data_IF_521657958321
#
_entry.id   IF_521657958321
#
_cell.length_a   1.000
_cell.length_b   1.000
_cell.length_c   1.000
_cell.angle_alpha   90.00
_cell.angle_beta   90.00
_cell.angle_gamma   90.00
#
_symmetry.space_group_name_H-M   'P 1'
#
loop_
_entity.id
_entity.type
_entity.pdbx_description
1 polymer ?
#
# COMPACT_ATOMS: atom_id res chain seq x y z
N UNK A 1 31.05 -23.88 47.07
CA UNK A 1 29.86 -23.40 46.32
C UNK A 1 29.17 -22.83 45.32
N UNK A 2 29.09 -23.75 43.98
CA UNK A 2 28.85 -23.17 42.69
C UNK A 2 27.27 -23.11 42.57
N UNK A 3 26.45 -22.19 41.94
CA UNK A 3 25.17 -22.58 42.03
C UNK A 3 25.52 -22.87 40.00
N UNK A 4 24.50 -23.60 39.87
CA UNK A 4 24.26 -24.18 38.12
C UNK A 4 23.59 -23.28 37.72
N UNK A 5 23.86 -22.51 36.56
CA UNK A 5 23.20 -21.93 35.64
C UNK A 5 21.80 -22.11 34.87
N UNK A 6 21.10 -21.60 35.42
CA UNK A 6 19.41 -22.42 34.80
C UNK A 6 19.55 -21.45 33.24
N UNK A 7 20.51 -22.34 32.22
CA UNK A 7 19.47 -21.92 31.11
C UNK A 7 18.38 -22.65 30.95
N UNK A 8 17.56 -22.07 31.16
CA UNK A 8 16.06 -22.34 30.69
C UNK A 8 16.04 -21.89 29.10
N UNK A 9 16.15 -23.08 28.41
CA UNK A 9 15.54 -22.95 27.05
C UNK A 9 14.23 -22.47 26.59
N UNK A 10 14.12 -20.89 26.37
CA UNK A 10 13.43 -20.41 25.94
C UNK A 10 12.69 -21.04 25.09
N UNK A 11 11.19 -21.66 24.89
CA UNK A 11 10.22 -22.27 24.23
C UNK A 11 10.07 -20.59 23.12
N UNK A 12 11.37 -20.83 22.81
CA UNK A 12 10.74 -19.55 20.88
C UNK A 12 9.34 -20.40 20.56
N UNK A 13 8.47 -19.89 20.70
CA UNK A 13 6.80 -19.61 20.06
C UNK A 13 7.25 -20.11 18.84
N UNK A 14 6.16 -21.34 17.86
CA UNK A 14 6.75 -21.64 17.04
C UNK A 14 5.80 -20.64 15.46
N UNK A 15 6.66 -20.34 14.98
CA UNK A 15 6.43 -19.48 13.93
C UNK A 15 4.91 -19.71 13.32
N UNK A 16 4.01 -18.80 13.16
CA UNK A 16 2.20 -18.85 13.40
C UNK A 16 1.93 -20.07 11.71
N UNK A 17 2.67 -19.90 11.19
CA UNK A 17 2.17 -20.63 10.30
C UNK A 17 2.50 -21.97 9.66
N UNK A 18 2.85 -22.87 11.43
CA UNK A 18 3.10 -24.29 10.84
C UNK A 18 1.83 -25.25 11.09
N UNK A 19 1.29 -25.59 10.52
CA UNK A 19 0.44 -26.73 10.62
C UNK A 19 1.61 -28.31 11.02
N UNK A 20 1.05 -28.30 12.51
CA UNK A 20 1.54 -29.65 12.79
C UNK A 20 1.26 -30.45 12.48
N UNK A 21 1.37 -31.63 11.66
CA UNK A 21 0.89 -33.44 11.28
C UNK A 21 0.66 -33.78 12.76
N UNK A 22 -0.28 -34.96 12.64
CA UNK A 22 -0.53 -35.63 13.38
C UNK A 22 0.63 -35.98 15.00
N UNK A 23 0.29 -36.03 15.93
CA UNK A 23 1.56 -36.46 16.73
C UNK A 23 2.16 -37.36 16.67
N UNK A 24 2.26 -38.11 16.22
CA UNK A 24 2.78 -39.45 16.02
C UNK A 24 4.23 -39.62 14.63
N UNK A 25 3.61 -38.48 13.86
CA UNK A 25 4.39 -38.07 13.00
C UNK A 25 5.77 -36.90 13.74
N UNK A 26 6.74 -37.99 14.05
CA UNK A 26 7.84 -37.00 14.69
C UNK A 26 9.42 -37.79 13.69
N UNK A 27 10.04 -36.56 13.72
CA UNK A 27 11.71 -36.92 12.74
C UNK A 27 12.68 -37.89 13.81
N UNK A 28 13.40 -38.30 13.82
CA UNK A 28 14.56 -39.53 14.09
C UNK A 28 14.80 -38.27 15.27
N UNK A 29 15.11 -37.12 15.30
CA UNK A 29 15.38 -36.02 17.07
C UNK A 29 14.25 -36.24 17.47
N UNK A 30 12.66 -36.58 17.36
CA UNK A 30 11.67 -36.77 18.14
C UNK A 30 10.35 -35.47 18.05
N UNK A 31 11.35 -34.45 17.40
CA UNK A 31 10.28 -33.77 16.89
C UNK A 31 9.37 -33.94 16.32
N UNK A 32 8.11 -32.91 16.31
CA UNK A 32 6.98 -33.57 15.10
C UNK A 32 7.92 -32.46 14.12
N UNK A 33 6.89 -33.12 12.76
CA UNK A 33 7.06 -32.67 11.72
C UNK A 33 6.42 -31.43 11.19
N UNK A 34 6.72 -30.31 11.08
CA UNK A 34 6.64 -29.19 9.93
C UNK A 34 5.94 -29.19 8.81
N UNK A 35 4.91 -28.84 8.39
CA UNK A 35 4.46 -29.06 7.06
C UNK A 35 4.68 -27.37 7.01
N UNK A 36 5.52 -27.37 5.30
CA UNK A 36 5.78 -26.66 4.60
C UNK A 36 5.40 -26.50 3.19
N UNK A 37 5.10 -25.30 2.26
CA UNK A 37 5.07 -25.20 1.21
C UNK A 37 6.07 -25.46 -0.10
N UNK A 38 6.17 -25.99 -0.95
CA UNK A 38 6.99 -26.56 -2.51
C UNK A 38 6.25 -24.64 -2.94
N UNK A 39 7.17 -23.83 -3.54
CA UNK A 39 6.55 -23.21 -4.04
C UNK A 39 7.57 -23.27 -5.87
N UNK A 40 8.14 -23.98 -5.93
CA UNK A 40 8.60 -24.67 -7.52
C UNK A 40 7.79 -24.91 -8.32
N UNK A 41 8.17 -24.64 -9.76
CA UNK A 41 7.07 -24.90 -10.85
C UNK A 41 7.36 -26.78 -10.80
N UNK A 42 8.33 -27.26 -10.31
CA UNK A 42 7.65 -28.86 -10.55
C UNK A 42 7.23 -29.20 -9.36
N UNK A 43 6.68 -28.56 -7.98
CA UNK A 43 5.69 -29.11 -7.35
C UNK A 43 4.86 -27.98 -6.84
N UNK A 44 4.31 -27.31 -7.69
CA UNK A 44 3.68 -25.77 -7.29
C UNK A 44 2.91 -25.95 -6.25
N UNK A 45 2.84 -25.32 -5.11
CA UNK A 45 2.02 -24.88 -3.90
C UNK A 45 1.70 -26.75 -3.01
N UNK A 46 2.45 -27.58 -3.32
CA UNK A 46 2.64 -28.94 -2.99
C UNK A 46 2.92 -28.65 -1.56
N UNK A 47 2.44 -29.55 -0.47
CA UNK A 47 2.53 -29.41 1.11
C UNK A 47 3.26 -30.38 1.16
N UNK A 48 4.89 -30.26 1.93
CA UNK A 48 5.61 -31.73 2.39
C UNK A 48 5.78 -31.39 4.03
N UNK A 49 5.90 -32.43 4.66
CA UNK A 49 6.28 -32.40 5.87
C UNK A 49 7.98 -32.69 6.42
N UNK A 50 8.89 -31.65 7.22
CA UNK A 50 10.00 -32.24 7.06
C UNK A 50 10.59 -31.76 8.90
N UNK A 51 11.24 -32.08 8.95
CA UNK A 51 11.35 -31.69 10.54
C UNK A 51 12.03 -30.03 10.61
N UNK A 52 11.61 -29.74 12.03
CA UNK A 52 11.04 -28.32 11.98
C UNK A 52 12.75 -27.56 12.62
N UNK A 53 13.56 -28.27 11.86
CA UNK A 53 15.29 -27.94 12.17
C UNK A 53 15.63 -26.69 13.54
N UNK A 54 16.75 -27.30 14.07
CA UNK A 54 17.01 -26.16 15.08
C UNK A 54 19.13 -26.39 14.88
N UNK A 55 19.95 -25.76 14.62
CA UNK A 55 20.68 -25.51 13.91
C UNK A 55 21.71 -26.87 13.73
N UNK A 56 22.22 -27.43 13.18
CA UNK A 56 23.44 -27.98 13.53
C UNK A 56 23.54 -29.86 12.80
N UNK A 57 22.36 -30.46 12.82
CA UNK A 57 21.92 -31.54 12.37
C UNK A 57 21.32 -31.63 11.20
N UNK A 58 21.54 -31.65 9.95
CA UNK A 58 20.60 -32.40 8.70
C UNK A 58 19.79 -33.48 8.76
N UNK A 59 19.05 -33.03 9.56
CA UNK A 59 17.75 -34.29 9.41
C UNK A 59 17.32 -34.03 8.12
N UNK A 60 17.30 -35.45 7.16
CA UNK A 60 17.01 -36.00 5.76
C UNK A 60 15.15 -36.16 6.04
N UNK A 61 14.44 -36.02 7.05
CA UNK A 61 13.13 -36.33 7.17
C UNK A 61 12.39 -36.11 6.31
N UNK A 62 11.88 -35.77 5.28
CA UNK A 62 10.76 -35.60 4.34
C UNK A 62 9.79 -36.85 3.43
N UNK A 63 8.55 -36.07 4.31
CA UNK A 63 7.06 -36.49 3.01
C UNK A 63 6.68 -35.50 2.52
N UNK A 64 6.07 -35.70 1.63
CA UNK A 64 5.00 -35.02 0.77
C UNK A 64 3.39 -35.70 1.68
N UNK A 65 2.49 -34.29 2.02
CA UNK A 65 1.49 -34.54 2.32
C UNK A 65 0.25 -34.29 1.72
N UNK A 66 0.38 -33.69 0.67
CA UNK A 66 -0.53 -33.66 -0.39
C UNK A 66 -0.21 -35.03 -1.97
N UNK A 67 -1.12 -35.45 -2.51
CA UNK A 67 -0.85 -36.32 -3.44
C UNK A 67 0.24 -35.47 -5.06
N UNK A 68 0.43 -36.00 -5.51
CA UNK A 68 0.91 -35.50 -6.65
C UNK A 68 0.06 -34.77 -7.60
N UNK A 69 -0.08 -33.39 -8.33
CA UNK A 69 -0.85 -32.93 -8.85
C UNK A 69 -1.26 -33.63 -10.50
N UNK A 70 -2.41 -33.98 -11.09
CA UNK A 70 -2.17 -34.38 -12.31
C UNK A 70 -1.69 -32.84 -13.53
N UNK A 71 -0.81 -33.83 -14.32
CA UNK A 71 -0.57 -32.42 -15.29
C UNK A 71 -1.39 -31.75 -15.76
N UNK A 72 -3.00 -31.51 -15.64
CA UNK A 72 -3.41 -30.32 -16.10
C UNK A 72 -3.69 -29.36 -15.12
N UNK A 73 -3.77 -29.78 -14.03
CA UNK A 73 -3.64 -28.92 -13.01
C UNK A 73 -2.64 -27.94 -12.49
N UNK A 74 -1.21 -29.39 -12.55
CA UNK A 74 0.07 -28.38 -12.52
C UNK A 74 0.25 -27.33 -13.44
N UNK A 75 -0.29 -27.67 -15.12
CA UNK A 75 -0.47 -26.93 -15.95
C UNK A 75 -0.35 -25.91 -15.79
N UNK A 76 -1.81 -25.37 -15.04
CA UNK A 76 -2.96 -24.27 -15.14
C UNK A 76 -1.64 -23.60 -13.59
N UNK A 77 -1.48 -24.49 -12.49
CA UNK A 77 -0.61 -23.80 -11.44
C UNK A 77 0.73 -22.94 -11.84
N UNK A 78 1.26 -23.49 -12.36
CA UNK A 78 2.51 -23.05 -13.39
C UNK A 78 1.90 -21.74 -13.88
N UNK A 79 1.07 -21.82 -14.90
CA UNK A 79 0.94 -20.66 -15.66
C UNK A 79 0.08 -19.29 -14.67
N UNK A 80 -0.29 -19.70 -13.89
CA UNK A 80 -0.74 -18.74 -12.64
C UNK A 80 0.05 -17.76 -12.13
N UNK A 81 1.13 -19.16 -11.79
CA UNK A 81 2.56 -18.28 -10.93
C UNK A 81 3.45 -17.23 -12.03
N UNK A 82 3.62 -17.74 -13.28
CA UNK A 82 3.93 -17.12 -14.37
C UNK A 82 3.50 -15.73 -14.47
N UNK A 83 2.04 -15.92 -14.34
CA UNK A 83 1.18 -14.30 -14.93
C UNK A 83 1.56 -13.69 -13.41
N UNK A 84 1.43 -14.25 -11.93
CA UNK A 84 1.41 -13.25 -11.26
C UNK A 84 2.33 -12.05 -11.03
N UNK A 85 3.54 -12.25 -11.35
CA UNK A 85 4.55 -11.14 -11.74
C UNK A 85 3.89 -9.86 -12.51
N UNK A 86 3.76 -10.31 -13.88
CA UNK A 86 3.15 -9.06 -14.54
C UNK A 86 1.83 -8.17 -14.15
N UNK A 87 0.89 -9.45 -13.28
CA UNK A 87 -0.16 -8.99 -13.44
C UNK A 87 0.35 -7.69 -11.72
N UNK A 88 1.00 -8.03 -11.12
CA UNK A 88 1.69 -7.51 -10.07
C UNK A 88 2.43 -5.66 -10.45
N UNK A 89 3.32 -5.74 -12.16
CA UNK A 89 3.51 -5.30 -12.24
C UNK A 89 2.41 -3.99 -13.01
N UNK A 90 1.83 -4.45 -13.67
CA UNK A 90 0.46 -3.93 -14.54
C UNK A 90 -0.11 -2.97 -13.32
N UNK A 91 -0.50 -3.71 -11.83
CA UNK A 91 -1.53 -3.09 -11.05
C UNK A 91 -0.42 -2.10 -10.77
N UNK A 92 0.99 -1.92 -10.03
CA UNK A 92 1.72 -0.63 -10.11
C UNK A 92 1.77 0.33 -11.05
N UNK A 93 1.77 0.03 -11.62
CA UNK A 93 1.44 0.97 -12.64
C UNK A 93 0.52 1.91 -12.71
N UNK A 94 -0.58 0.82 -12.86
CA UNK A 94 -1.94 1.45 -13.03
C UNK A 94 -2.18 2.39 -11.76
N UNK A 95 -1.24 1.96 -10.35
CA UNK A 95 -1.77 2.90 -9.00
C UNK A 95 -0.84 3.74 -9.31
N UNK A 96 0.35 4.18 -9.78
CA UNK A 96 1.04 5.46 -10.43
C UNK A 96 0.57 6.55 -10.51
N UNK A 97 -0.12 5.69 -11.96
CA UNK A 97 -0.74 6.91 -13.09
C UNK A 97 -2.16 7.13 -12.48
N UNK A 98 -2.91 7.08 -11.36
CA UNK A 98 -3.74 7.42 -10.88
C UNK A 98 -3.48 8.44 -9.81
N UNK A 99 -2.25 7.72 -9.24
CA UNK A 99 -1.88 8.77 -8.40
C UNK A 99 -1.43 9.92 -9.22
N UNK A 100 -1.19 10.16 -9.82
CA UNK A 100 -0.42 11.14 -11.22
C UNK A 100 -1.48 11.82 -11.23
N UNK A 101 -2.37 11.25 -12.17
CA UNK A 101 -3.85 11.94 -12.36
C UNK A 101 -5.06 12.81 -11.36
N UNK A 102 -4.84 11.90 -10.32
CA UNK A 102 -5.64 12.81 -8.87
C UNK A 102 -4.77 13.71 -8.44
N UNK A 103 -3.57 14.18 -8.38
CA UNK A 103 -2.80 15.30 -8.29
C UNK A 103 -3.05 16.47 -9.35
N UNK A 104 -2.63 15.69 -10.42
CA UNK A 104 -3.16 17.02 -11.52
C UNK A 104 -4.09 17.39 -11.43
N UNK A 105 -5.26 16.61 -11.31
CA UNK A 105 -6.59 17.46 -11.26
C UNK A 105 -7.08 17.84 -9.68
N UNK A 106 -6.01 17.40 -8.63
CA UNK A 106 -5.96 18.53 -7.40
C UNK A 106 -5.62 20.07 -7.53
N UNK A 107 -4.15 20.25 -8.22
CA UNK A 107 -3.33 21.51 -8.81
C UNK A 107 -4.52 21.87 -9.63
N UNK A 108 -5.49 21.51 -11.15
CA UNK A 108 -6.04 22.78 -11.21
C UNK A 108 -7.24 22.86 -10.82
N UNK A 109 -7.84 22.06 -9.43
CA UNK A 109 -9.05 22.44 -8.96
C UNK A 109 -8.44 23.71 -8.16
N UNK A 110 -7.26 23.74 -7.57
CA UNK A 110 -6.43 24.63 -6.99
C UNK A 110 -5.97 25.98 -7.70
N UNK A 111 -5.55 25.40 -8.83
CA UNK A 111 -5.37 27.26 -9.51
C UNK A 111 -6.86 27.52 -10.17
N UNK A 112 -7.91 26.59 -10.62
CA UNK A 112 -9.37 27.16 -10.86
C UNK A 112 -10.23 28.30 -10.06
N UNK A 113 -9.46 27.50 -8.46
CA UNK A 113 -10.18 28.64 -7.04
C UNK A 113 -9.29 29.75 -7.18
N UNK A 114 -8.18 29.59 -7.47
CA UNK A 114 -7.19 31.19 -6.91
C UNK A 114 -7.77 31.92 -8.33
N UNK A 115 -7.67 31.22 -9.59
CA UNK A 115 -8.18 32.35 -10.54
C UNK A 115 -9.72 32.91 -10.45
N UNK A 116 -10.15 32.22 -9.59
CA UNK A 116 -11.87 32.74 -9.30
C UNK A 116 -11.77 33.49 -8.58
N UNK A 117 -11.21 33.10 -7.30
CA UNK A 117 -10.81 34.46 -6.40
C UNK A 117 -10.61 35.65 -6.88
N UNK A 118 -9.20 36.24 -7.69
CA UNK A 118 -8.90 36.80 -8.62
C UNK A 118 -9.57 37.51 -9.74
N UNK A 119 -10.33 37.36 -9.85
CA UNK A 119 -11.32 37.32 -11.17
C UNK A 119 -12.88 38.05 -10.17
N UNK A 120 -13.00 37.70 -9.03
CA UNK A 120 -13.91 38.24 -7.99
C UNK A 120 -13.29 39.42 -7.56
N UNK A 121 -12.03 39.47 -7.18
CA UNK A 121 -11.69 40.64 -6.27
C UNK A 121 -11.29 42.23 -7.65
N UNK A 122 -10.95 41.38 -8.74
CA UNK A 122 -10.84 42.49 -10.14
C UNK A 122 -12.31 43.45 -10.46
N UNK A 123 -13.14 42.41 -10.36
CA UNK A 123 -14.14 43.08 -10.73
C UNK A 123 -14.95 43.78 -9.60
N UNK A 124 -14.98 43.60 -8.06
CA UNK A 124 -15.80 44.59 -7.33
C UNK A 124 -14.41 45.84 -7.32
N UNK A 125 -13.20 45.79 -7.67
CA UNK A 125 -12.34 47.17 -7.74
C UNK A 125 -12.86 48.02 -9.46
N UNK A 126 -13.25 47.08 -10.06
CA UNK A 126 -13.86 47.90 -11.40
C UNK A 126 -14.86 48.52 -11.44
N UNK A 127 -15.89 47.76 -10.30
CA UNK A 127 -17.38 47.94 -10.12
C UNK A 127 -17.31 49.74 -8.90
N UNK A 128 -15.80 49.80 -7.98
CA UNK A 128 -15.81 50.60 -7.58
C UNK A 128 -15.61 51.95 -7.53
N UNK A 129 -14.40 51.48 -8.97
CA UNK A 129 -14.22 52.71 -9.80
C UNK A 129 -14.51 53.41 -10.51
N UNK A 130 -16.07 53.02 -11.25
CA UNK A 130 -16.91 53.15 -11.90
C UNK A 130 -17.84 53.88 -11.11
N UNK A 131 -18.51 53.27 -9.65
CA UNK A 131 -18.83 54.30 -8.78
C UNK A 131 -18.73 55.14 -8.61
N UNK A 132 -17.55 55.55 -8.46
CA UNK A 132 -16.38 56.58 -7.80
C UNK A 132 -16.64 58.06 -8.97
N UNK A 133 -16.58 57.30 -10.47
CA UNK A 133 -16.21 58.40 -11.33
C UNK A 133 -17.86 59.02 -11.42
N UNK A 134 -19.01 57.89 -11.51
CA UNK A 134 -20.50 58.53 -11.05
C UNK A 134 -20.58 59.50 -10.29
N UNK A 135 -19.78 59.05 -9.04
CA UNK A 135 -20.17 60.11 -7.94
C UNK A 135 -19.85 61.21 -8.10
N UNK A 136 -18.13 61.57 -8.76
CA UNK A 136 -17.50 62.60 -8.74
C UNK A 136 -18.50 63.52 -9.65
N UNK A 137 -18.83 62.88 -11.07
CA UNK A 137 -19.46 63.80 -11.92
C UNK A 137 -20.61 63.95 -11.56
N UNK A 138 -21.47 63.58 -10.47
CA UNK A 138 -23.24 64.12 -9.82
C UNK A 138 -22.31 65.59 -9.13
N UNK A 139 -21.19 64.94 -8.44
CA UNK A 139 -20.68 66.04 -7.99
C UNK A 139 -20.41 67.35 -8.19
N UNK A 140 -19.94 67.27 -9.14
CA UNK A 140 -19.00 68.12 -10.24
C UNK A 140 -20.36 68.80 -10.91
N UNK A 141 -21.39 68.24 -11.37
CA UNK A 141 -22.84 68.84 -11.73
C UNK A 141 -23.90 69.61 -10.63
N UNK A 142 -23.61 69.11 -9.94
CA UNK A 142 -24.23 69.67 -8.16
C UNK A 142 -23.78 71.29 -8.18
N UNK A 143 -22.50 72.23 -9.02
CA UNK A 143 -21.86 73.33 -8.65
C UNK A 143 -21.92 73.21 -7.29
N UNK A 144 -21.48 72.89 -6.41
CA UNK A 144 -21.01 74.09 -4.58
C UNK A 144 -19.67 74.14 -5.07
N UNK A 145 -20.04 75.44 -5.27
CA UNK A 145 -18.60 76.64 -5.36
C UNK A 145 -18.62 77.00 -3.43
N UNK A 146 -17.74 76.15 -3.08
CA UNK A 146 -17.17 76.87 -1.76
C UNK A 146 -16.89 78.48 -2.25
N UNK A 147 -18.16 79.03 -1.54
CA UNK A 147 -18.18 80.75 -0.94
C UNK A 147 -17.39 81.09 -0.08
N UNK A 148 -15.84 81.88 -0.52
CA UNK A 148 -15.84 82.26 0.95
C UNK A 148 -16.29 83.26 1.88
N UNK A 149 -16.48 83.34 2.94
CA UNK A 149 -17.13 83.92 4.16
C UNK A 149 -16.19 84.91 4.67
N UNK A 150 -16.31 86.30 4.28
CA UNK A 150 -15.85 87.55 4.63
C UNK A 150 -15.95 87.84 6.05
#
# INVERSE_FOLDING_TARGET
MAHPSSNGKRRRSPSPDVIIVHPKNKCEHRFVLHVKYDWTFDNPRRRYASCCEREGDKCSMFKWVDPEWDARTKGILVKLMKRKPKDEEEARSWEEAWRIAKKDVNDTIYEMHMTKKYIGETTIDMMNATNKIRNDAVQKELGMGNFPMK
#
